data_IF_865221800813
#
_entry.id   IF_865221800813
#
_cell.length_a   1.000
_cell.length_b   1.000
_cell.length_c   1.000
_cell.angle_alpha   90.00
_cell.angle_beta   90.00
_cell.angle_gamma   90.00
#
_symmetry.space_group_name_H-M   'P 1'
#
loop_
_entity.id
_entity.type
_entity.pdbx_description
1 polymer ?
#
# COMPACT_ATOMS: atom_id res chain seq x y z
N UNK A 1 -36.16 2.34 -6.45
CA UNK A 1 -35.21 1.40 -5.42
C UNK A 1 -35.41 2.98 -4.58
N UNK A 2 -35.88 3.01 -3.26
CA UNK A 2 -36.09 4.32 -2.18
C UNK A 2 -35.45 3.85 -1.75
N UNK A 3 -34.13 4.95 -0.88
CA UNK A 3 -32.70 4.47 -0.22
C UNK A 3 -33.45 5.73 1.17
N UNK A 4 -33.52 4.76 1.92
CA UNK A 4 -34.11 5.02 3.24
C UNK A 4 -33.49 6.35 4.12
N UNK A 5 -34.89 7.03 4.43
CA UNK A 5 -34.81 8.20 5.20
C UNK A 5 -33.98 8.56 6.20
N UNK A 6 -32.96 8.25 6.15
CA UNK A 6 -31.82 8.99 6.95
C UNK A 6 -31.06 10.26 6.50
N UNK A 7 -31.30 11.44 7.35
CA UNK A 7 -30.71 12.70 6.39
C UNK A 7 -29.14 12.66 7.58
N UNK A 8 -28.21 12.65 6.51
CA UNK A 8 -26.55 12.77 6.99
C UNK A 8 -26.63 13.94 8.22
N UNK A 9 -25.57 14.11 9.46
CA UNK A 9 -25.44 14.92 9.86
C UNK A 9 -23.79 14.64 9.94
N UNK A 10 -22.89 16.06 10.03
CA UNK A 10 -21.32 15.99 10.05
C UNK A 10 -20.68 15.42 11.13
N UNK A 11 -21.35 14.72 11.97
CA UNK A 11 -20.99 14.28 13.10
C UNK A 11 -21.35 12.34 13.48
N UNK A 12 -22.82 12.22 12.45
CA UNK A 12 -22.98 11.01 12.16
C UNK A 12 -22.09 10.16 11.13
N UNK A 13 -20.80 9.63 11.35
CA UNK A 13 -20.06 8.85 10.59
C UNK A 13 -20.69 7.66 10.28
N UNK A 14 -20.84 6.92 9.44
CA UNK A 14 -21.58 5.33 9.23
C UNK A 14 -20.47 4.78 9.31
N UNK A 15 -20.53 3.65 10.74
CA UNK A 15 -19.64 2.31 10.39
C UNK A 15 -18.64 1.22 9.97
N UNK A 16 -20.11 1.48 8.33
CA UNK A 16 -19.92 1.02 7.07
C UNK A 16 -18.88 1.46 5.54
N UNK A 17 -18.29 3.23 6.46
CA UNK A 17 -17.62 3.93 5.57
C UNK A 17 -16.64 3.68 5.51
N UNK A 18 -15.87 2.85 6.42
CA UNK A 18 -14.58 1.89 6.42
C UNK A 18 -14.51 0.64 5.08
N UNK A 19 -13.89 0.42 4.30
CA UNK A 19 -13.93 0.02 3.10
C UNK A 19 -13.17 -1.42 3.26
N UNK A 20 -12.19 -1.30 4.32
CA UNK A 20 -11.25 -2.08 4.65
C UNK A 20 -11.48 -2.29 6.31
N UNK A 21 -11.30 -3.56 6.63
CA UNK A 21 -11.55 -3.98 7.34
C UNK A 21 -10.04 -3.98 8.90
N UNK A 22 -9.92 -3.27 9.80
CA UNK A 22 -8.14 -3.13 9.91
C UNK A 22 -7.44 -4.65 10.68
N UNK A 23 -8.31 -5.87 10.47
CA UNK A 23 -7.68 -7.05 10.56
C UNK A 23 -7.53 -7.98 9.76
N UNK A 24 -7.59 -7.24 8.44
CA UNK A 24 -8.25 -8.16 7.13
C UNK A 24 -7.53 -7.59 6.08
N UNK A 25 -6.57 -6.03 6.12
CA UNK A 25 -6.11 -5.46 5.12
C UNK A 25 -5.11 -4.94 6.35
N UNK A 26 -4.18 -4.70 5.27
CA UNK A 26 -2.86 -3.66 5.46
C UNK A 26 -2.80 -2.73 4.70
N UNK A 27 -1.91 -1.33 4.97
CA UNK A 27 -1.65 -0.53 3.51
C UNK A 27 -0.32 -0.28 4.12
N UNK A 28 0.54 -0.05 3.38
CA UNK A 28 1.62 0.51 3.20
C UNK A 28 2.24 1.69 2.92
N UNK A 29 2.85 2.40 2.90
CA UNK A 29 3.48 3.22 1.59
C UNK A 29 4.64 4.13 2.00
N UNK A 30 5.12 4.55 1.38
CA UNK A 30 6.65 5.76 0.89
C UNK A 30 6.53 6.43 -0.23
N UNK A 31 7.32 7.67 -0.33
CA UNK A 31 7.71 8.59 -0.84
C UNK A 31 8.75 7.95 -1.50
N UNK A 32 8.55 8.31 -3.20
CA UNK A 32 9.66 8.00 -3.94
C UNK A 32 10.03 9.23 -4.69
N UNK A 33 11.58 9.25 -5.62
CA UNK A 33 12.58 10.10 -6.06
C UNK A 33 12.47 9.81 -7.48
N UNK A 34 11.42 9.30 -8.11
CA UNK A 34 10.93 9.29 -9.37
C UNK A 34 10.65 7.80 -9.98
N UNK A 35 9.81 7.44 -10.72
CA UNK A 35 9.60 6.45 -11.95
C UNK A 35 10.24 4.87 -11.82
N UNK A 36 11.45 5.35 -11.69
CA UNK A 36 11.64 4.14 -11.96
C UNK A 36 12.29 3.41 -10.50
N UNK A 37 12.06 4.08 -8.99
CA UNK A 37 12.69 3.69 -8.08
C UNK A 37 11.05 3.39 -7.72
N UNK A 38 10.42 1.97 -7.93
CA UNK A 38 9.55 1.81 -7.64
C UNK A 38 9.88 -0.02 -6.77
N UNK A 39 9.89 0.43 -5.39
CA UNK A 39 10.50 -1.09 -4.84
C UNK A 39 9.34 -2.08 -4.46
N UNK A 40 8.71 -1.97 -4.45
CA UNK A 40 7.81 -3.16 -4.62
C UNK A 40 7.20 -4.14 -5.63
N UNK A 41 7.67 -3.15 -7.05
CA UNK A 41 7.46 -3.90 -8.21
C UNK A 41 8.39 -5.11 -8.05
N UNK A 42 9.59 -4.77 -7.21
CA UNK A 42 10.81 -5.39 -7.42
C UNK A 42 10.64 -6.89 -6.91
N UNK A 43 9.79 -6.43 -5.39
CA UNK A 43 9.30 -7.95 -4.56
C UNK A 43 8.41 -8.88 -5.50
N UNK A 44 7.02 -8.34 -6.33
CA UNK A 44 6.02 -8.67 -7.43
C UNK A 44 7.01 -9.73 -8.62
N UNK A 45 8.95 -9.20 -8.83
CA UNK A 45 9.20 -10.04 -9.61
C UNK A 45 10.79 -10.98 -9.47
N UNK A 46 10.94 -10.89 -8.33
CA UNK A 46 11.99 -11.36 -7.49
C UNK A 46 11.99 -11.06 -5.93
N UNK A 47 13.43 -11.84 -5.13
CA UNK A 47 12.98 -11.78 -3.97
C UNK A 47 13.14 -10.41 -3.40
N UNK A 48 12.37 -10.26 -2.12
CA UNK A 48 12.39 -9.00 -1.53
C UNK A 48 13.46 -9.08 -0.48
N UNK A 49 13.83 -10.39 -0.19
CA UNK A 49 15.25 -10.21 0.86
C UNK A 49 16.17 -11.25 -0.01
N UNK A 50 17.08 -11.26 0.05
CA UNK A 50 18.17 -12.33 -0.24
C UNK A 50 18.81 -13.30 0.50
N UNK A 51 19.05 -14.30 0.54
CA UNK A 51 19.40 -15.54 1.21
C UNK A 51 20.58 -15.08 2.27
N UNK A 52 20.74 -15.76 3.40
CA UNK A 52 22.04 -15.59 4.13
C UNK A 52 22.48 -16.80 4.64
N UNK A 53 23.00 -17.65 3.83
CA UNK A 53 23.33 -18.99 3.57
C UNK A 53 24.29 -19.34 4.95
N UNK A 54 25.14 -18.58 5.69
CA UNK A 54 25.68 -19.03 6.65
C UNK A 54 25.32 -18.56 7.87
N UNK A 55 23.78 -18.53 8.22
CA UNK A 55 23.06 -18.65 9.14
C UNK A 55 21.88 -19.66 8.78
N UNK A 56 21.94 -19.96 7.58
CA UNK A 56 20.43 -21.18 7.14
C UNK A 56 19.33 -20.21 6.64
N UNK A 57 19.64 -18.54 6.70
CA UNK A 57 18.15 -18.18 6.26
C UNK A 57 17.57 -18.34 4.78
N UNK A 58 16.46 -18.53 4.61
CA UNK A 58 16.52 -18.55 2.75
C UNK A 58 16.15 -17.30 2.18
N UNK A 59 16.09 -17.38 1.29
CA UNK A 59 15.35 -16.04 0.49
C UNK A 59 14.30 -15.73 0.64
N UNK A 60 13.64 -14.42 0.86
CA UNK A 60 12.34 -13.90 1.14
C UNK A 60 11.77 -13.52 -0.46
N UNK A 61 11.00 -14.20 -1.12
CA UNK A 61 10.36 -13.52 -2.18
C UNK A 61 8.20 -14.45 -2.03
N UNK A 62 7.82 -13.93 -2.40
CA UNK A 62 6.46 -13.48 -2.90
C UNK A 62 6.21 -14.10 -4.34
N UNK A 63 7.21 -14.23 -5.14
CA UNK A 63 6.71 -13.89 -6.80
C UNK A 63 6.20 -15.55 -6.89
N UNK A 64 5.44 -15.52 -7.85
CA UNK A 64 4.05 -16.86 -7.74
C UNK A 64 3.56 -17.24 -6.71
N UNK A 65 3.43 -16.80 -5.27
CA UNK A 65 2.64 -17.40 -4.29
C UNK A 65 1.28 -16.83 -4.51
N UNK A 66 0.12 -17.47 -3.30
CA UNK A 66 -0.79 -16.52 -3.28
C UNK A 66 -1.05 -14.81 -3.24
N UNK A 67 0.04 -14.05 -2.85
CA UNK A 67 0.25 -13.03 -2.38
C UNK A 67 0.28 -12.66 -3.82
N UNK A 68 1.12 -12.84 -4.75
CA UNK A 68 1.12 -12.29 -6.10
C UNK A 68 -0.02 -13.30 -7.56
N UNK A 69 -0.43 -13.46 -6.64
CA UNK A 69 -1.42 -14.89 -7.54
C UNK A 69 -1.18 -16.06 -7.76
N UNK A 70 -1.81 -16.73 -8.97
CA UNK A 70 -1.09 -18.11 -10.12
C UNK A 70 -2.18 -18.44 -10.25
N UNK A 71 -1.94 -19.73 -11.47
CA UNK A 71 -2.68 -19.71 -12.25
C UNK A 71 -4.56 -20.70 -11.64
N UNK A 72 -5.60 -19.77 -11.74
CA UNK A 72 -6.83 -19.68 -11.03
C UNK A 72 -7.08 -19.41 -9.58
N UNK A 73 -5.89 -18.33 -9.02
CA UNK A 73 -6.11 -18.55 -8.05
C UNK A 73 -5.73 -16.57 -8.14
N UNK A 74 -6.50 -15.89 -7.95
CA UNK A 74 -6.56 -14.44 -7.24
C UNK A 74 -5.54 -13.83 -6.43
N UNK A 75 -4.49 -12.96 -6.58
CA UNK A 75 -3.50 -12.06 -6.03
C UNK A 75 -3.96 -11.72 -4.82
N UNK A 76 -2.93 -11.46 -3.65
CA UNK A 76 -3.64 -10.84 -2.45
C UNK A 76 -2.79 -9.32 -1.98
N UNK A 77 -2.22 -9.33 -3.15
CA UNK A 77 -1.03 -7.98 -3.14
C UNK A 77 -1.58 -7.08 -3.89
N UNK A 78 -1.99 -5.92 -4.29
CA UNK A 78 -2.00 -4.54 -4.78
C UNK A 78 -1.13 -3.93 -4.69
N UNK A 79 -0.77 -3.53 -5.72
CA UNK A 79 0.37 -2.43 -6.00
C UNK A 79 0.16 -0.86 -6.89
N UNK A 80 0.25 0.38 -6.55
CA UNK A 80 0.05 1.78 -7.12
C UNK A 80 0.87 2.28 -6.65
N UNK A 81 0.91 2.91 -7.73
CA UNK A 81 2.15 4.45 -7.33
C UNK A 81 1.60 5.58 -8.53
N UNK A 82 0.92 6.53 -7.80
CA UNK A 82 0.67 8.05 -7.85
C UNK A 82 1.88 9.29 -7.79
N UNK A 83 1.53 9.86 -8.48
CA UNK A 83 2.16 11.48 -8.93
C UNK A 83 1.91 11.87 -7.84
N UNK A 84 2.80 12.71 -6.34
CA UNK A 84 2.97 14.00 -6.13
C UNK A 84 2.78 14.64 -6.92
N UNK A 85 1.70 16.34 -6.41
CA UNK A 85 1.58 17.44 -6.67
C UNK A 85 2.02 18.41 -5.86
N UNK A 86 2.44 19.41 -6.07
CA UNK A 86 2.28 20.20 -5.01
C UNK A 86 1.49 21.55 -5.97
N UNK A 87 0.50 22.03 -4.89
CA UNK A 87 -0.60 22.86 -5.73
C UNK A 87 0.81 24.39 -5.73
N UNK A 88 0.63 25.28 -6.23
CA UNK A 88 1.34 26.41 -6.44
C UNK A 88 0.55 27.71 -7.09
N UNK A 89 0.43 28.73 -6.50
CA UNK A 89 -0.08 30.12 -7.04
C UNK A 89 -0.31 30.14 -8.42
N UNK A 90 -1.05 30.55 -9.14
CA UNK A 90 -1.29 30.51 -10.06
C UNK A 90 -1.21 31.97 -10.45
N UNK A 91 -0.29 32.72 -11.45
CA UNK A 91 0.05 34.15 -10.87
C UNK A 91 -1.14 35.44 -11.99
N UNK A 92 -2.08 34.25 -12.61
CA UNK A 92 -3.26 34.88 -13.52
C UNK A 92 -4.81 35.03 -13.02
N UNK A 93 -4.43 33.43 -11.65
CA UNK A 93 -5.99 33.31 -10.95
C UNK A 93 -5.06 32.95 -9.22
N UNK A 94 -4.73 33.93 -8.47
CA UNK A 94 -4.61 33.63 -6.76
C UNK A 94 -5.45 32.69 -6.56
N UNK A 95 -6.79 32.81 -6.80
CA UNK A 95 -7.95 32.05 -6.10
C UNK A 95 -8.07 30.74 -6.40
N UNK A 96 -7.26 30.66 -7.22
CA UNK A 96 -6.99 28.69 -8.21
C UNK A 96 -5.21 28.11 -8.17
N UNK A 97 -5.35 27.62 -7.26
CA UNK A 97 -4.10 26.86 -7.32
C UNK A 97 -3.61 26.40 -8.49
N UNK A 98 -2.80 26.54 -9.17
CA UNK A 98 -2.23 25.63 -9.93
C UNK A 98 -1.50 24.08 -9.87
N UNK A 99 -2.10 22.65 -10.36
CA UNK A 99 -1.19 21.33 -10.11
C UNK A 99 0.44 21.60 -10.49
N UNK A 100 1.49 21.72 -9.79
CA UNK A 100 2.71 21.38 -10.78
C UNK A 100 3.03 19.74 -9.98
N UNK A 101 2.94 18.86 -11.38
CA UNK A 101 3.54 17.81 -11.35
C UNK A 101 4.96 17.79 -11.05
N UNK A 102 5.49 16.74 -9.77
CA UNK A 102 6.92 16.93 -9.42
C UNK A 102 7.55 15.21 -9.67
N UNK A 103 8.82 15.01 -9.71
CA UNK A 103 9.71 13.78 -9.55
C UNK A 103 8.83 13.11 -8.83
N UNK A 104 8.52 13.23 -7.60
CA UNK A 104 7.99 12.30 -6.41
C UNK A 104 6.52 11.69 -6.46
N UNK A 105 6.79 10.39 -6.11
CA UNK A 105 5.79 9.46 -6.22
C UNK A 105 5.44 9.04 -5.25
N UNK A 106 4.27 8.56 -4.42
CA UNK A 106 3.37 7.85 -3.50
C UNK A 106 3.48 6.44 -3.66
N UNK A 107 4.10 5.27 -3.38
CA UNK A 107 4.44 4.05 -3.75
C UNK A 107 3.12 3.67 -2.05
N UNK A 108 2.40 2.88 -2.81
CA UNK A 108 1.39 1.78 -2.17
C UNK A 108 1.15 0.59 -2.56
N UNK A 109 1.23 -0.30 -1.31
CA UNK A 109 1.15 -1.52 -1.47
C UNK A 109 -0.07 -1.89 -0.46
N UNK A 110 -1.07 -2.20 -0.85
CA UNK A 110 -2.41 -3.03 -0.25
C UNK A 110 -2.02 -4.59 0.06
N UNK A 111 -2.18 -4.87 1.03
CA UNK A 111 -2.26 -6.36 1.66
C UNK A 111 -3.09 -7.00 2.15
N UNK A 112 -3.78 -8.22 1.46
CA UNK A 112 -4.90 -8.94 2.08
C UNK A 112 -4.08 -10.19 2.78
N UNK A 113 -4.14 -10.19 4.32
CA UNK A 113 -3.18 -11.64 4.71
C UNK A 113 -3.94 -12.82 4.41
N UNK A 114 -3.67 -13.91 4.04
CA UNK A 114 -4.47 -14.88 4.07
C UNK A 114 -3.58 -16.35 4.83
N UNK A 115 -3.03 -15.81 5.78
CA UNK A 115 -2.28 -17.01 7.04
C UNK A 115 -1.29 -17.93 5.97
N UNK A 116 -0.76 -17.31 4.96
CA UNK A 116 0.14 -18.85 4.14
C UNK A 116 1.58 -18.23 4.48
N UNK A 117 2.51 -19.37 4.51
CA UNK A 117 4.02 -18.75 4.91
C UNK A 117 4.62 -17.65 4.42
N UNK A 118 3.93 -17.57 3.26
CA UNK A 118 4.70 -16.52 2.20
C UNK A 118 3.75 -14.98 2.80
N UNK A 119 2.87 -14.69 3.37
CA UNK A 119 2.04 -13.89 3.78
C UNK A 119 2.79 -13.29 5.47
N UNK A 120 2.85 -14.68 6.10
CA UNK A 120 3.47 -13.97 7.35
C UNK A 120 5.03 -13.84 7.07
N UNK A 121 5.71 -14.24 6.29
CA UNK A 121 7.26 -13.77 5.96
C UNK A 121 6.71 -12.35 5.64
N UNK A 122 6.40 -12.35 4.60
CA UNK A 122 6.17 -10.64 3.87
C UNK A 122 5.73 -9.83 5.02
N UNK A 123 4.75 -9.82 5.71
CA UNK A 123 4.55 -9.35 6.86
C UNK A 123 5.54 -8.98 7.79
N UNK A 124 6.11 -9.94 8.53
CA UNK A 124 6.78 -9.80 9.17
C UNK A 124 8.39 -9.05 8.47
N UNK A 125 8.67 -9.03 7.37
CA UNK A 125 9.57 -8.56 6.56
C UNK A 125 9.51 -7.15 6.69
N UNK A 126 7.78 -6.85 6.21
CA UNK A 126 7.51 -5.52 6.11
C UNK A 126 7.31 -4.43 7.62
N UNK A 127 6.99 -5.11 8.70
CA UNK A 127 7.07 -4.67 10.16
C UNK A 127 8.33 -4.25 10.64
N UNK A 128 9.79 -5.32 10.35
CA UNK A 128 11.05 -5.04 11.47
C UNK A 128 12.19 -5.22 10.50
N UNK A 129 12.11 -5.64 9.14
CA UNK A 129 13.08 -6.08 8.20
C UNK A 129 13.86 -4.86 7.05
N UNK A 130 12.67 -3.83 6.74
CA UNK A 130 12.27 -2.86 5.90
C UNK A 130 12.42 -1.99 6.67
N UNK A 131 12.88 -0.26 6.08
CA UNK A 131 12.40 1.07 6.54
C UNK A 131 11.74 1.88 5.53
N UNK A 132 12.17 1.14 4.27
CA UNK A 132 11.29 2.46 3.41
C UNK A 132 9.78 2.62 3.52
N UNK A 133 9.27 1.66 3.78
CA UNK A 133 7.65 1.03 3.93
C UNK A 133 6.96 1.97 5.10
N UNK A 134 6.02 2.22 4.99
CA UNK A 134 5.56 2.99 6.87
C UNK A 134 4.12 2.03 6.61
N UNK A 135 3.31 1.57 7.40
CA UNK A 135 2.08 1.14 7.68
C UNK A 135 1.06 2.23 7.90
N UNK A 136 0.51 2.31 6.96
CA UNK A 136 -0.68 3.48 6.68
C UNK A 136 -2.02 2.79 7.21
N UNK A 137 -2.42 1.99 7.13
CA UNK A 137 -3.00 1.23 7.65
C UNK A 137 -3.33 -0.13 7.93
N UNK A 138 -3.71 -0.57 9.54
CA UNK A 138 -4.70 -0.14 10.56
C UNK A 138 -3.68 0.75 11.11
N UNK A 139 -4.78 2.29 11.54
CA UNK A 139 -3.44 3.00 12.27
C UNK A 139 -3.25 2.59 13.67
N UNK A 140 -2.28 2.94 14.28
CA UNK A 140 -2.30 2.57 15.75
C UNK A 140 -3.41 2.75 16.74
N UNK A 141 -4.00 1.94 17.09
CA UNK A 141 -4.69 2.10 18.36
C UNK A 141 -4.63 3.31 19.43
N UNK A 142 -4.95 4.33 19.50
CA UNK A 142 -3.90 5.49 20.59
C UNK A 142 -4.86 5.12 21.72
#
# INVERSE_FOLDING_TARGET
>A
MQLQTVTPQPDTHANWREAWHPDRVQVWGRETDGLDDCEAVRWLHGPYREAIPSVGIPEGSIYRSSMTGQMGTIGRLWHRMYPKVRLVKDPENPRKPMPLVTRQYCELVTLFPDGSVESEELLAFLNGQQTLFKKLWPMPRH
#
